data_IF_297094154472
#
_entry.id   IF_297094154472
#
_cell.length_a   1.000
_cell.length_b   1.000
_cell.length_c   1.000
_cell.angle_alpha   90.00
_cell.angle_beta   90.00
_cell.angle_gamma   90.00
#
_symmetry.space_group_name_H-M   'P 1'
#
loop_
_entity.id
_entity.type
_entity.pdbx_description
1 polymer ?
#
# COMPACT_ATOMS: atom_id res chain seq x y z
N UNK A 1 -1.75 -4.55 -35.64
CA UNK A 1 -2.32 -4.03 -34.52
C UNK A 1 -3.02 -5.15 -33.83
N UNK A 2 -4.03 -5.60 -34.27
CA UNK A 2 -5.09 -6.30 -33.26
C UNK A 2 -4.05 -8.01 -32.77
N UNK A 3 -3.17 -8.28 -33.26
CA UNK A 3 -2.62 -9.72 -32.84
C UNK A 3 -1.68 -8.69 -31.31
N UNK A 4 -1.07 -7.84 -31.39
CA UNK A 4 -0.25 -7.46 -30.21
C UNK A 4 -1.51 -6.51 -29.02
N UNK A 5 -2.57 -6.45 -29.15
CA UNK A 5 -3.02 -5.80 -28.43
C UNK A 5 -3.85 -7.15 -27.85
N UNK A 6 -3.91 -8.18 -28.93
CA UNK A 6 -4.27 -9.44 -27.35
C UNK A 6 -3.71 -10.34 -27.19
N UNK A 7 -2.35 -10.71 -27.31
CA UNK A 7 -1.18 -11.11 -27.19
C UNK A 7 -1.08 -10.33 -25.86
N UNK A 8 -0.55 -9.23 -25.73
CA UNK A 8 -0.22 -8.22 -24.62
C UNK A 8 -1.17 -7.79 -23.58
N UNK A 9 -2.71 -7.37 -24.05
CA UNK A 9 -3.38 -7.55 -23.00
C UNK A 9 -4.04 -8.68 -22.19
N UNK A 10 -4.18 -9.28 -23.34
CA UNK A 10 -5.71 -10.74 -23.06
C UNK A 10 -4.53 -11.89 -22.34
N UNK A 11 -3.07 -11.98 -22.84
CA UNK A 11 -2.36 -13.23 -22.31
C UNK A 11 -1.66 -12.81 -21.49
N UNK A 12 -0.74 -11.83 -21.29
CA UNK A 12 -0.25 -11.42 -20.35
C UNK A 12 -0.36 -10.82 -19.45
N UNK A 13 -1.50 -9.61 -19.27
CA UNK A 13 -2.68 -9.46 -18.08
C UNK A 13 -2.88 -10.06 -17.39
N UNK A 14 -3.51 -11.29 -18.16
CA UNK A 14 -5.05 -12.31 -18.27
C UNK A 14 -4.44 -13.68 -17.08
N UNK A 15 -3.27 -14.05 -17.76
CA UNK A 15 -2.57 -15.16 -17.34
C UNK A 15 -2.09 -14.87 -16.16
N UNK A 16 -1.20 -13.65 -15.78
CA UNK A 16 -0.78 -12.83 -14.29
C UNK A 16 -1.93 -12.98 -13.52
N UNK A 17 -3.35 -12.24 -14.38
CA UNK A 17 -4.15 -11.92 -12.67
C UNK A 17 -4.82 -13.32 -12.34
N UNK A 18 -4.89 -14.34 -13.26
CA UNK A 18 -5.07 -15.53 -13.05
C UNK A 18 -4.07 -16.21 -12.07
N UNK A 19 -3.05 -16.23 -12.55
CA UNK A 19 -1.69 -17.04 -11.81
C UNK A 19 -2.03 -16.20 -10.43
N UNK A 20 -1.59 -15.23 -10.33
CA UNK A 20 -1.29 -14.96 -9.06
C UNK A 20 -2.85 -14.87 -8.06
N UNK A 21 -3.88 -14.71 -8.78
CA UNK A 21 -4.98 -14.71 -7.85
C UNK A 21 -5.01 -16.45 -7.53
N UNK A 22 -4.73 -17.27 -8.22
CA UNK A 22 -4.89 -18.58 -7.99
C UNK A 22 -3.75 -19.50 -7.09
N UNK A 23 -2.48 -18.50 -6.61
CA UNK A 23 -1.45 -19.34 -6.55
C UNK A 23 -1.54 -18.56 -4.69
N UNK A 24 -1.92 -17.32 -4.88
CA UNK A 24 -2.17 -16.59 -3.80
C UNK A 24 -3.57 -17.21 -3.13
N UNK A 25 -4.07 -17.54 -3.51
CA UNK A 25 -5.36 -18.26 -2.62
C UNK A 25 -5.06 -19.09 -2.07
N UNK A 26 -4.12 -20.37 -3.08
CA UNK A 26 -3.98 -21.81 -2.37
C UNK A 26 -2.35 -21.15 -1.33
N UNK A 27 -2.06 -20.03 -1.42
CA UNK A 27 -0.92 -19.73 -0.04
C UNK A 27 -1.29 -19.51 1.08
N UNK A 28 -2.25 -18.34 0.72
CA UNK A 28 -3.62 -17.68 1.83
C UNK A 28 -4.01 -19.20 2.40
N UNK A 29 -4.61 -20.24 1.82
CA UNK A 29 -5.04 -21.37 2.48
C UNK A 29 -4.07 -22.13 3.29
N UNK A 30 -3.32 -22.38 2.47
CA UNK A 30 -2.13 -23.01 3.05
C UNK A 30 -1.54 -22.53 4.49
N UNK A 31 -1.23 -21.02 4.54
CA UNK A 31 -0.90 -20.20 5.37
C UNK A 31 -1.97 -20.48 6.51
N UNK A 32 -3.49 -20.26 6.23
CA UNK A 32 -4.61 -20.83 7.33
C UNK A 32 -4.04 -22.08 8.28
N UNK A 33 -3.60 -23.20 7.33
CA UNK A 33 -3.59 -24.50 7.49
C UNK A 33 -2.74 -24.44 8.47
N UNK A 34 -1.16 -24.50 8.23
CA UNK A 34 0.05 -24.36 8.90
C UNK A 34 -0.01 -23.54 10.16
N UNK A 35 -1.32 -22.40 10.55
CA UNK A 35 -1.40 -21.45 11.69
C UNK A 35 -1.68 -22.55 12.66
N UNK A 36 -3.08 -22.93 12.13
CA UNK A 36 -3.79 -24.18 12.56
C UNK A 36 -3.20 -25.54 13.52
N UNK A 37 -2.10 -25.54 12.83
CA UNK A 37 -1.42 -26.83 12.98
C UNK A 37 -0.18 -26.36 13.79
N UNK A 38 -0.11 -25.11 13.98
CA UNK A 38 1.18 -23.95 14.91
C UNK A 38 2.40 -24.34 14.23
N UNK A 39 2.46 -25.08 12.96
CA UNK A 39 3.49 -25.25 12.13
C UNK A 39 4.43 -23.38 12.20
N UNK A 40 3.83 -22.54 11.94
CA UNK A 40 4.44 -21.01 11.63
C UNK A 40 4.67 -20.19 12.59
N UNK A 41 5.24 -19.75 13.26
CA UNK A 41 5.57 -18.88 13.87
C UNK A 41 5.20 -17.27 13.27
N UNK A 42 5.48 -15.80 14.02
CA UNK A 42 4.52 -14.71 13.85
C UNK A 42 6.07 -14.41 12.77
N UNK A 43 6.65 -14.55 13.21
CA UNK A 43 8.36 -13.97 12.41
C UNK A 43 8.23 -15.23 11.09
N UNK A 44 7.93 -16.37 10.81
CA UNK A 44 7.99 -16.74 9.73
C UNK A 44 7.16 -16.37 8.38
N UNK A 45 6.37 -15.63 8.87
CA UNK A 45 5.37 -15.68 7.82
C UNK A 45 6.03 -14.68 6.80
N UNK A 46 7.05 -13.94 7.40
CA UNK A 46 7.95 -12.93 6.76
C UNK A 46 8.49 -13.52 5.52
N UNK A 47 9.20 -14.58 6.04
CA UNK A 47 9.88 -15.68 5.02
C UNK A 47 9.07 -16.49 4.08
N UNK A 48 7.71 -16.32 4.26
CA UNK A 48 6.70 -16.76 3.60
C UNK A 48 6.29 -16.01 2.31
N UNK A 49 6.04 -14.98 2.70
CA UNK A 49 5.89 -13.60 1.62
C UNK A 49 6.92 -13.64 0.58
N UNK A 50 8.29 -13.71 1.29
CA UNK A 50 9.51 -13.65 0.03
C UNK A 50 9.37 -14.91 -0.46
N UNK A 51 9.24 -16.10 0.11
CA UNK A 51 9.45 -17.46 -0.57
C UNK A 51 8.16 -17.57 -1.79
N UNK A 52 7.16 -16.99 -1.49
CA UNK A 52 5.36 -16.71 -2.36
C UNK A 52 6.17 -15.57 -3.56
N UNK A 53 6.86 -14.70 -3.00
CA UNK A 53 7.14 -13.64 -4.53
C UNK A 53 8.05 -14.21 -5.19
N UNK A 54 9.21 -15.19 -5.03
CA UNK A 54 10.02 -15.52 -5.52
C UNK A 54 9.91 -16.60 -6.14
N UNK A 55 8.55 -17.51 -5.87
CA UNK A 55 8.14 -18.86 -6.63
C UNK A 55 7.09 -17.88 -7.79
N UNK A 56 6.41 -16.86 -7.31
CA UNK A 56 5.41 -16.34 -8.23
C UNK A 56 7.01 -15.68 -9.48
N UNK A 57 7.52 -15.34 -9.26
CA UNK A 57 8.43 -14.74 -10.44
C UNK A 57 9.39 -15.33 -11.38
N UNK A 58 9.07 -16.85 -10.68
CA UNK A 58 10.16 -17.65 -11.63
C UNK A 58 9.32 -18.55 -12.22
N UNK A 59 7.83 -18.96 -11.96
CA UNK A 59 6.82 -19.16 -12.73
C UNK A 59 6.31 -18.33 -13.61
N UNK A 60 6.60 -17.18 -13.27
CA UNK A 60 6.15 -16.00 -14.54
C UNK A 60 7.38 -15.96 -15.56
N UNK A 61 8.59 -16.32 -14.87
CA UNK A 61 9.87 -15.73 -15.77
C UNK A 61 9.53 -17.50 -16.99
N UNK A 62 8.86 -18.33 -16.18
CA UNK A 62 9.14 -19.48 -17.57
C UNK A 62 7.69 -19.72 -18.07
N UNK A 63 6.89 -18.74 -17.93
CA UNK A 63 5.89 -18.74 -18.59
C UNK A 63 5.82 -17.43 -19.50
N UNK A 64 6.70 -16.58 -19.32
CA UNK A 64 7.14 -15.20 -20.12
C UNK A 64 5.62 -14.58 -20.13
N UNK A 65 5.57 -14.10 -18.90
CA UNK A 65 3.96 -13.60 -18.27
C UNK A 65 4.84 -12.19 -17.42
N UNK A 66 3.54 -11.26 -16.93
CA UNK A 66 4.10 -10.01 -16.23
C UNK A 66 4.27 -10.58 -14.59
N UNK A 67 5.84 -10.73 -13.81
CA UNK A 67 5.96 -11.12 -12.97
C UNK A 67 6.01 -10.09 -11.79
N UNK A 68 5.61 -8.76 -12.10
CA UNK A 68 5.13 -7.65 -11.10
C UNK A 68 3.60 -7.61 -10.79
N UNK A 69 3.19 -7.63 -11.93
CA UNK A 69 1.33 -7.71 -11.68
C UNK A 69 0.94 -8.90 -11.13
N UNK A 70 1.68 -10.05 -11.70
CA UNK A 70 1.22 -11.32 -10.69
C UNK A 70 1.65 -10.91 -9.09
N UNK A 71 2.57 -11.25 -8.78
CA UNK A 71 3.14 -10.71 -7.17
C UNK A 71 2.33 -9.50 -6.67
N UNK A 72 1.59 -8.52 -7.72
CA UNK A 72 0.67 -7.44 -6.50
C UNK A 72 -0.31 -8.86 -6.71
N UNK A 73 -1.18 -9.17 -7.63
CA UNK A 73 -2.53 -9.58 -7.59
C UNK A 73 -2.35 -10.68 -6.02
N UNK A 74 -1.26 -11.84 -6.40
CA UNK A 74 -1.14 -12.78 -4.98
C UNK A 74 -1.32 -12.08 -4.26
N UNK A 75 -0.53 -10.62 -3.80
CA UNK A 75 -0.66 -10.25 -2.61
C UNK A 75 -1.91 -9.70 -2.44
N UNK A 76 -2.75 -9.32 -3.26
CA UNK A 76 -4.42 -8.98 -2.50
C UNK A 76 -5.32 -10.14 -2.49
N UNK A 77 -5.14 -11.21 -3.36
CA UNK A 77 -5.59 -12.57 -2.97
C UNK A 77 -5.08 -13.13 -1.57
N UNK A 78 -3.91 -13.24 -1.21
CA UNK A 78 -3.54 -13.39 -0.31
C UNK A 78 -4.14 -12.82 1.48
N UNK A 79 -4.61 -11.16 1.06
CA UNK A 79 -5.03 -10.58 1.83
C UNK A 79 -6.55 -10.04 1.89
N UNK A 80 -6.83 -11.20 1.54
CA UNK A 80 -8.40 -10.49 0.44
C UNK A 80 -9.64 -10.82 1.46
N UNK A 81 -8.66 -11.77 2.53
CA UNK A 81 -9.67 -11.55 3.83
C UNK A 81 -8.93 -10.96 5.32
N UNK A 82 -9.80 -10.01 5.37
CA UNK A 82 -8.41 -9.17 6.78
C UNK A 82 -8.06 -9.98 7.63
N UNK A 83 -8.56 -11.43 7.91
CA UNK A 83 -7.40 -12.49 8.68
C UNK A 83 -5.90 -12.34 8.62
N UNK A 84 -5.17 -12.05 7.58
CA UNK A 84 -3.81 -12.03 7.17
C UNK A 84 -3.54 -10.70 7.48
N UNK A 85 -4.10 -9.66 7.23
CA UNK A 85 -3.87 -8.25 7.45
C UNK A 85 -3.52 -8.04 8.70
N UNK A 86 -4.76 -8.79 10.00
CA UNK A 86 -4.82 -8.84 10.97
C UNK A 86 -3.78 -9.40 11.87
N UNK A 87 -3.65 -10.75 11.65
CA UNK A 87 -2.13 -11.85 11.84
C UNK A 87 -1.22 -10.82 11.65
N UNK A 88 -0.11 -10.15 10.78
CA UNK A 88 0.86 -9.37 10.39
C UNK A 88 0.66 -7.79 11.07
N UNK A 89 -0.86 -7.13 11.72
CA UNK A 89 -0.20 -5.33 11.96
C UNK A 89 0.86 -5.62 13.13
N UNK A 90 1.36 -6.55 13.95
CA UNK A 90 2.57 -6.36 14.60
C UNK A 90 3.79 -6.97 14.33
N UNK A 91 3.98 -6.84 12.95
CA UNK A 91 5.46 -6.76 12.41
C UNK A 91 6.13 -5.74 12.08
N UNK A 92 6.61 -5.36 13.05
CA UNK A 92 7.97 -4.41 13.02
C UNK A 92 8.78 -4.27 11.99
N UNK A 93 9.22 -5.97 12.07
CA UNK A 93 10.32 -6.38 10.91
C UNK A 93 9.86 -6.23 9.02
N UNK A 94 8.96 -6.39 8.98
CA UNK A 94 8.39 -6.32 7.90
C UNK A 94 8.61 -4.57 7.30
N UNK A 95 8.33 -3.98 8.20
CA UNK A 95 8.18 -2.62 8.37
C UNK A 95 9.67 -1.93 8.07
N UNK A 96 10.77 -2.50 8.79
CA UNK A 96 12.03 -2.33 8.93
C UNK A 96 12.85 -2.67 7.65
N UNK A 97 12.32 -3.93 7.54
CA UNK A 97 13.22 -4.38 6.37
C UNK A 97 12.89 -3.36 5.00
N UNK A 98 11.40 -3.27 4.35
CA UNK A 98 10.84 -2.09 3.39
C UNK A 98 11.67 -1.00 4.09
N UNK A 99 11.98 -0.24 4.71
CA UNK A 99 12.54 0.93 5.22
C UNK A 99 13.99 0.80 4.48
N UNK A 100 14.49 -0.15 5.11
CA UNK A 100 15.84 -0.64 4.50
C UNK A 100 16.44 -0.29 3.21
N UNK A 101 15.70 -1.74 2.83
CA UNK A 101 15.73 -1.94 1.33
C UNK A 101 14.87 -0.38 0.66
N UNK A 102 14.42 0.41 1.04
CA UNK A 102 14.07 2.02 0.32
C UNK A 102 15.20 2.48 0.63
N UNK A 103 15.96 2.56 1.82
CA UNK A 103 16.89 3.51 1.81
C UNK A 103 18.07 3.08 0.99
N UNK A 104 18.58 1.63 0.92
CA UNK A 104 19.69 1.36 0.33
C UNK A 104 19.04 1.60 -1.39
N UNK A 105 17.94 1.61 -1.85
CA UNK A 105 17.49 1.78 -2.96
C UNK A 105 18.72 2.97 -3.44
N UNK A 106 17.39 3.90 -2.44
CA UNK A 106 17.75 5.62 -2.87
C UNK A 106 18.90 5.98 -3.11
N UNK A 107 19.94 5.66 -1.83
CA UNK A 107 21.27 5.72 -1.98
C UNK A 107 22.35 5.26 -3.55
N UNK A 108 21.53 3.95 -3.54
CA UNK A 108 22.71 3.13 -4.90
C UNK A 108 21.48 4.23 -6.27
N UNK A 109 20.02 4.24 -6.07
CA UNK A 109 19.54 5.02 -7.21
C UNK A 109 20.50 6.43 -7.55
N UNK A 110 20.79 7.76 -6.19
CA UNK A 110 21.21 9.03 -6.45
C UNK A 110 22.93 8.78 -6.76
N UNK A 111 23.37 7.52 -6.56
CA UNK A 111 24.64 7.24 -6.73
C UNK A 111 24.85 7.22 -8.67
N UNK A 112 23.88 6.73 -9.39
CA UNK A 112 23.71 6.09 -10.76
C UNK A 112 22.83 7.24 -11.52
N UNK A 113 22.24 8.44 -10.91
CA UNK A 113 22.29 9.21 -11.79
C UNK A 113 23.04 10.07 -13.04
N UNK A 114 22.62 9.92 -14.29
CA UNK A 114 23.95 10.23 -15.31
C UNK A 114 23.47 11.94 -15.37
N UNK A 115 24.58 12.30 -14.23
CA UNK A 115 24.31 13.89 -14.08
C UNK A 115 25.14 14.45 -15.34
N UNK A 116 26.17 13.77 -15.97
CA UNK A 116 26.40 14.47 -17.11
C UNK A 116 25.83 14.49 -18.51
N UNK A 117 24.73 13.54 -18.67
CA UNK A 117 24.41 13.49 -19.74
C UNK A 117 22.90 14.60 -19.80
N UNK A 118 22.28 15.24 -18.90
CA UNK A 118 21.71 16.57 -18.70
C UNK A 118 22.71 17.73 -19.02
N UNK A 119 23.76 17.82 -19.26
CA UNK A 119 24.61 18.96 -19.84
C UNK A 119 24.90 18.97 -20.76
N UNK A 120 25.34 17.50 -21.43
CA UNK A 120 25.92 17.77 -22.60
C UNK A 120 24.84 17.25 -24.12
N UNK A 121 23.62 16.38 -23.51
CA UNK A 121 22.74 15.93 -25.07
C UNK A 121 21.91 17.37 -25.07
N UNK A 122 22.37 17.73 -26.56
CA UNK A 122 21.90 18.89 -27.41
C UNK A 122 20.38 18.89 -27.72
N UNK A 123 19.77 18.45 -26.75
CA UNK A 123 17.93 18.62 -26.47
C UNK A 123 17.12 18.78 -25.65
N UNK A 124 18.30 18.81 -24.39
CA UNK A 124 18.16 18.38 -23.18
C UNK A 124 18.71 19.29 -22.09
N UNK A 125 18.22 21.08 -22.35
CA UNK A 125 18.24 21.63 -21.06
C UNK A 125 17.94 21.89 -20.12
N UNK A 126 18.61 21.97 -18.93
CA UNK A 126 17.49 21.58 -17.60
C UNK A 126 16.67 22.46 -17.38
N UNK A 127 16.56 23.79 -17.68
CA UNK A 127 15.04 24.19 -18.03
C UNK A 127 13.64 23.46 -18.21
N UNK A 128 13.97 22.73 -19.11
CA UNK A 128 12.90 21.76 -20.20
C UNK A 128 12.56 20.16 -18.89
N UNK A 129 13.63 20.04 -18.71
CA UNK A 129 13.67 18.51 -17.30
C UNK A 129 12.87 19.56 -16.05
N UNK A 130 13.11 20.79 -15.78
CA UNK A 130 12.27 21.11 -14.53
C UNK A 130 10.80 21.48 -15.06
N UNK A 131 10.25 21.96 -16.10
CA UNK A 131 9.48 22.12 -16.94
C UNK A 131 8.97 20.97 -17.10
N UNK A 132 9.03 19.93 -17.78
CA UNK A 132 8.65 18.36 -17.68
C UNK A 132 8.50 18.08 -16.14
N UNK A 133 9.05 18.06 -15.51
CA UNK A 133 8.46 17.20 -14.02
C UNK A 133 7.71 18.16 -13.38
N UNK A 134 7.45 19.52 -13.57
CA UNK A 134 6.56 20.60 -12.76
C UNK A 134 5.32 19.74 -14.18
N UNK A 135 4.74 19.47 -15.17
CA UNK A 135 4.21 19.16 -15.80
C UNK A 135 3.51 17.73 -15.86
N UNK A 136 4.43 17.11 -15.46
CA UNK A 136 4.03 15.30 -15.19
C UNK A 136 3.39 15.53 -13.77
N UNK A 137 4.19 15.98 -12.88
CA UNK A 137 3.51 15.84 -11.30
C UNK A 137 1.78 16.71 -11.08
N UNK A 138 2.03 17.72 -12.21
CA UNK A 138 0.60 18.17 -12.89
C UNK A 138 -0.93 17.53 -13.44
N UNK A 139 -0.14 16.95 -14.26
CA UNK A 139 -0.87 16.19 -15.66
C UNK A 139 -1.13 14.68 -15.56
N UNK A 140 0.22 13.99 -14.75
CA UNK A 140 -0.25 12.68 -14.35
C UNK A 140 -1.38 11.70 -13.64
N UNK A 141 -1.78 12.84 -12.08
CA UNK A 141 -2.62 12.32 -11.59
C UNK A 141 -3.90 13.13 -11.39
N UNK A 142 -3.54 14.47 -11.44
CA UNK A 142 -4.66 15.54 -10.76
C UNK A 142 -5.96 15.04 -11.62
N UNK A 143 -5.58 15.13 -13.09
CA UNK A 143 -6.54 14.98 -13.97
C UNK A 143 -7.66 13.86 -14.10
N UNK A 144 -6.38 12.89 -13.97
CA UNK A 144 -7.43 11.34 -13.62
C UNK A 144 -8.29 10.93 -12.52
N UNK A 145 -7.67 11.66 -11.46
CA UNK A 145 -8.28 12.09 -9.94
C UNK A 145 -9.88 12.90 -10.11
N UNK A 146 -9.55 13.82 -10.82
CA UNK A 146 -10.91 14.95 -11.11
C UNK A 146 -11.46 14.45 -12.13
N UNK A 147 -11.48 13.71 -12.91
CA UNK A 147 -12.41 13.32 -13.67
C UNK A 147 -13.31 11.99 -13.21
N UNK A 148 -12.28 11.24 -12.27
CA UNK A 148 -12.68 9.43 -11.91
C UNK A 148 -13.14 9.98 -10.34
N UNK A 149 -13.32 11.31 -9.19
CA UNK A 149 -14.19 11.03 -8.16
C UNK A 149 -15.31 10.72 -8.09
N UNK A 150 -15.94 11.02 -8.96
CA UNK A 150 -17.34 10.50 -9.20
C UNK A 150 -17.58 9.03 -9.00
N UNK A 151 -16.58 8.44 -9.42
CA UNK A 151 -16.95 6.74 -9.11
C UNK A 151 -16.18 5.98 -8.47
N UNK A 152 -15.24 7.36 -6.99
CA UNK A 152 -14.48 6.70 -5.84
C UNK A 152 -15.58 7.14 -4.75
N UNK A 153 -16.19 6.54 -4.41
CA UNK A 153 -16.99 6.56 -3.20
C UNK A 153 -16.26 7.04 -1.69
N UNK A 154 -15.12 6.68 -1.41
CA UNK A 154 -14.09 7.08 -0.73
C UNK A 154 -13.84 8.64 -0.45
N UNK A 155 -13.88 9.20 -1.90
CA UNK A 155 -13.52 10.54 -2.21
C UNK A 155 -14.77 11.69 -2.20
N UNK A 156 -15.10 12.07 -1.19
CA UNK A 156 -16.33 12.99 -1.29
C UNK A 156 -16.16 14.49 -1.15
N UNK A 157 -15.10 14.81 -1.26
CA UNK A 157 -14.38 16.53 -1.18
C UNK A 157 -13.35 16.79 -1.90
N UNK A 158 -13.76 18.13 -2.65
CA UNK A 158 -12.57 18.30 -3.57
C UNK A 158 -11.14 18.74 -3.11
N UNK A 159 -11.22 19.14 -1.95
CA UNK A 159 -9.86 18.90 -0.90
C UNK A 159 -9.24 17.85 -0.91
N UNK A 160 -10.13 16.62 -0.69
CA UNK A 160 -9.93 15.16 -0.83
C UNK A 160 -9.24 14.47 -2.06
N UNK A 161 -9.75 14.92 -3.39
CA UNK A 161 -9.35 14.78 -4.60
C UNK A 161 -7.86 15.48 -5.00
N UNK A 162 -7.92 16.75 -4.40
CA UNK A 162 -6.18 17.30 -4.74
C UNK A 162 -5.40 16.83 -3.62
N UNK A 163 -5.99 16.34 -2.97
CA UNK A 163 -4.78 15.94 -1.95
C UNK A 163 -4.42 14.36 -2.28
N UNK A 164 -5.66 13.70 -2.67
CA UNK A 164 -5.57 12.45 -3.01
C UNK A 164 -4.32 12.63 -4.77
N UNK A 165 -4.72 13.42 -5.73
CA UNK A 165 -3.97 13.73 -6.68
C UNK A 165 -2.69 14.11 -6.49
N UNK A 166 -2.80 14.53 -5.38
CA UNK A 166 -1.38 15.16 -4.94
C UNK A 166 0.12 14.10 -4.27
N UNK A 167 -0.54 13.58 -3.67
CA UNK A 167 0.15 12.33 -2.70
C UNK A 167 0.84 11.21 -3.70
N UNK A 168 1.23 11.14 -4.65
CA UNK A 168 1.63 10.17 -5.68
C UNK A 168 2.75 9.84 -5.99
N UNK A 169 4.23 9.94 -5.36
CA UNK A 169 5.22 10.62 -5.72
C UNK A 169 5.66 8.93 -6.67
N UNK A 170 6.01 9.37 -7.99
CA UNK A 170 6.82 8.19 -8.75
C UNK A 170 7.77 7.37 -8.03
N UNK A 171 7.01 6.27 -8.06
CA UNK A 171 8.08 5.08 -6.87
C UNK A 171 9.02 4.49 -8.14
N UNK A 172 9.64 3.69 -7.26
CA UNK A 172 10.55 2.40 -7.59
C UNK A 172 10.49 1.58 -9.01
N UNK A 173 9.32 1.58 -9.43
CA UNK A 173 8.94 0.55 -10.09
C UNK A 173 9.07 1.36 -12.04
N UNK A 174 9.02 2.60 -11.46
CA UNK A 174 9.56 3.49 -12.74
C UNK A 174 11.07 3.08 -13.22
N UNK A 175 11.92 3.19 -12.41
CA UNK A 175 13.36 2.73 -12.85
C UNK A 175 13.46 1.75 -12.88
N UNK A 176 12.47 0.73 -12.67
CA UNK A 176 12.48 -0.39 -13.09
C UNK A 176 12.10 -0.48 -14.66
N UNK A 177 11.10 -0.02 -14.82
CA UNK A 177 10.74 -0.42 -16.38
C UNK A 177 11.29 0.26 -16.92
N UNK A 178 11.93 1.67 -16.64
CA UNK A 178 13.34 1.90 -17.57
C UNK A 178 14.23 1.42 -18.08
N UNK A 179 15.02 0.69 -17.15
CA UNK A 179 15.72 -0.25 -17.09
C UNK A 179 15.68 -1.52 -17.85
N UNK A 180 14.54 -1.57 -17.70
CA UNK A 180 13.74 -3.22 -18.87
C UNK A 180 13.95 -3.03 -20.13
N UNK A 181 13.26 -1.35 -20.35
CA UNK A 181 13.26 -1.09 -21.73
C UNK A 181 14.49 -0.94 -22.43
N UNK A 182 15.40 -0.41 -21.61
CA UNK A 182 16.52 -0.03 -22.52
C UNK A 182 17.07 -1.44 -22.69
N UNK A 183 17.00 -2.48 -22.06
CA UNK A 183 18.02 -3.71 -22.14
C UNK A 183 16.92 -4.33 -23.37
N UNK A 184 15.40 -4.26 -23.38
CA UNK A 184 14.99 -4.78 -24.43
C UNK A 184 15.57 -3.96 -25.63
N UNK A 185 15.33 -3.08 -25.55
CA UNK A 185 16.15 -2.02 -27.14
C UNK A 185 16.80 -2.47 -27.71
N UNK A 186 18.16 -3.20 -26.58
CA UNK A 186 19.49 -3.64 -26.91
C UNK A 186 19.63 -4.74 -27.49
N UNK A 187 18.78 -6.00 -26.52
CA UNK A 187 18.56 -7.61 -27.66
C UNK A 187 18.04 -7.39 -28.46
N UNK A 188 17.06 -6.58 -29.09
CA UNK A 188 16.31 -6.18 -30.11
C UNK A 188 17.08 -5.79 -31.27
N UNK A 189 18.42 -5.48 -31.11
CA UNK A 189 19.21 -4.52 -32.35
C UNK A 189 18.50 -3.20 -32.89
N UNK A 190 17.37 -2.83 -32.73
CA UNK A 190 16.57 -1.58 -32.64
C UNK A 190 17.25 -0.27 -32.72
N UNK A 191 17.58 0.45 -33.95
CA UNK A 191 18.70 1.42 -33.90
C UNK A 191 17.61 2.83 -33.48
N UNK A 192 17.80 2.72 -31.87
CA UNK A 192 17.05 3.82 -31.28
C UNK A 192 18.02 3.90 -30.35
N UNK A 193 19.74 4.52 -31.13
CA UNK A 193 20.81 5.29 -30.10
C UNK A 193 20.25 6.54 -29.59
N UNK A 194 19.10 7.66 -30.09
CA UNK A 194 18.95 8.60 -29.09
C UNK A 194 17.94 7.84 -28.28
N UNK A 195 16.67 7.40 -28.39
CA UNK A 195 15.80 7.32 -27.70
C UNK A 195 16.63 6.24 -26.35
N UNK A 196 17.21 5.08 -26.94
CA UNK A 196 17.63 4.40 -25.61
C UNK A 196 18.56 5.79 -24.68
N UNK A 197 19.19 6.25 -25.08
CA UNK A 197 19.93 7.31 -24.38
C UNK A 197 19.42 8.34 -23.74
N UNK A 198 18.03 8.46 -23.62
CA UNK A 198 17.16 9.32 -23.65
C UNK A 198 15.94 9.18 -22.53
N UNK A 199 15.18 7.29 -22.35
CA UNK A 199 14.65 6.85 -21.43
C UNK A 199 15.43 6.80 -20.06
N UNK A 200 16.80 6.96 -19.98
CA UNK A 200 16.86 6.87 -18.92
C UNK A 200 17.22 7.92 -17.92
N UNK A 201 17.60 8.65 -18.46
CA UNK A 201 17.83 10.33 -17.87
C UNK A 201 16.87 11.02 -17.63
N UNK A 202 15.41 10.95 -18.40
CA UNK A 202 14.43 11.41 -18.10
C UNK A 202 13.67 10.88 -17.19
N UNK A 203 13.62 9.42 -16.99
CA UNK A 203 13.03 8.96 -15.57
C UNK A 203 13.56 8.94 -14.59
N UNK A 204 14.96 9.39 -14.66
CA UNK A 204 15.38 9.56 -13.37
C UNK A 204 15.43 10.80 -12.93
N UNK A 205 15.81 11.68 -13.96
CA UNK A 205 15.20 12.73 -13.74
C UNK A 205 13.85 13.22 -12.73
N UNK A 206 12.39 12.29 -13.69
CA UNK A 206 11.40 12.70 -13.38
C UNK A 206 11.37 12.02 -11.39
N UNK A 207 11.51 10.72 -11.47
CA UNK A 207 11.46 10.20 -10.04
C UNK A 207 12.11 11.21 -9.12
N UNK A 208 13.62 11.53 -9.44
CA UNK A 208 14.21 12.34 -8.51
C UNK A 208 13.33 13.40 -8.11
N UNK A 209 12.75 14.24 -8.81
CA UNK A 209 12.38 15.60 -8.58
C UNK A 209 10.90 15.18 -8.05
N UNK A 210 10.39 14.18 -8.44
CA UNK A 210 9.00 13.83 -7.66
C UNK A 210 8.69 13.48 -6.30
N UNK A 211 10.18 12.43 -6.14
CA UNK A 211 10.59 12.30 -4.45
C UNK A 211 10.99 14.03 -3.59
N UNK A 212 11.46 14.43 -4.36
CA UNK A 212 12.19 15.49 -3.54
C UNK A 212 10.72 16.41 -2.97
N UNK A 213 9.79 16.88 -4.16
CA UNK A 213 8.50 17.65 -4.52
C UNK A 213 7.73 17.47 -2.87
N UNK A 214 7.50 15.75 -3.61
CA UNK A 214 6.57 15.34 -2.37
C UNK A 214 7.24 14.90 -0.89
N UNK A 215 8.43 14.90 -1.12
CA UNK A 215 8.78 14.59 0.43
C UNK A 215 9.16 15.75 1.41
N UNK A 216 9.05 17.11 0.16
CA UNK A 216 9.40 17.97 0.92
C UNK A 216 8.22 18.59 1.59
N UNK A 217 7.12 18.17 0.65
CA UNK A 217 5.79 18.87 0.97
C UNK A 217 5.12 18.75 2.31
N UNK A 218 5.28 17.36 3.01
CA UNK A 218 4.79 17.03 4.32
C UNK A 218 5.41 17.64 4.94
N UNK A 219 6.66 17.91 5.18
CA UNK A 219 7.22 18.88 6.18
C UNK A 219 6.43 20.30 6.51
N UNK A 220 6.61 20.96 5.21
CA UNK A 220 6.14 22.25 5.13
C UNK A 220 4.56 22.63 4.93
N UNK A 221 3.58 21.24 5.12
CA UNK A 221 2.24 21.16 5.54
C UNK A 221 1.94 21.37 7.00
N UNK A 222 2.89 20.54 7.74
CA UNK A 222 2.96 20.63 9.04
C UNK A 222 3.25 21.69 9.66
N UNK A 223 4.48 22.60 9.13
CA UNK A 223 5.09 23.77 9.25
C UNK A 223 4.37 25.10 9.25
N UNK A 224 3.49 25.02 8.62
CA UNK A 224 2.79 25.66 8.10
C UNK A 224 1.38 25.82 8.93
N UNK A 225 1.16 24.38 9.49
CA UNK A 225 0.09 24.58 10.97
C UNK A 225 0.43 25.09 11.55
N UNK A 226 1.66 24.66 12.27
CA UNK A 226 2.19 24.94 13.54
C UNK A 226 2.42 26.88 13.60
N UNK A 227 2.72 27.12 12.70
CA UNK A 227 2.50 28.73 12.73
C UNK A 227 1.47 29.30 12.85
N UNK A 228 0.41 28.59 12.11
CA UNK A 228 -1.23 29.22 12.39
C UNK A 228 -1.45 28.92 13.50
N UNK A 229 -0.89 27.93 14.59
CA UNK A 229 -1.60 27.74 15.93
C UNK A 229 -1.00 28.71 16.79
N UNK A 230 0.87 29.01 16.52
CA UNK A 230 1.08 29.86 17.03
C UNK A 230 0.64 31.37 17.67
N UNK A 231 -0.05 32.26 16.33
CA UNK A 231 -0.73 33.21 16.42
C UNK A 231 -2.52 32.98 17.10
N UNK A 232 -2.99 32.01 17.61
CA UNK A 232 -4.02 32.17 18.58
C UNK A 232 -4.00 31.26 19.47
N UNK A 233 -2.94 31.95 20.28
CA UNK A 233 -2.76 31.28 22.05
C UNK A 233 -2.99 32.37 22.59
N UNK A 234 -3.89 33.03 22.54
CA UNK A 234 -4.36 34.17 24.04
C UNK A 234 -5.74 33.92 24.21
N UNK A 235 -6.17 33.25 25.53
CA UNK A 235 -7.14 33.02 26.26
C UNK A 235 -8.05 32.01 26.03
N UNK A 236 -8.58 30.78 26.36
CA UNK A 236 -8.95 30.47 28.12
C UNK A 236 -8.18 29.20 28.59
N UNK A 237 -8.21 29.54 29.62
CA UNK A 237 -7.68 28.40 30.78
C UNK A 237 -9.47 27.16 30.57
N UNK A 238 -9.20 25.86 31.13
CA UNK A 238 -9.88 24.88 31.55
C UNK A 238 -10.22 23.92 31.04
N UNK A 239 -9.83 22.93 30.65
CA UNK A 239 -9.40 21.15 31.10
C UNK A 239 -10.19 20.41 29.88
N UNK A 240 -9.60 18.69 29.58
CA UNK A 240 -9.15 17.95 28.94
C UNK A 240 -10.18 17.22 27.84
N UNK A 241 -9.40 16.99 27.21
CA UNK A 241 -10.35 16.04 25.99
C UNK A 241 -9.22 14.70 26.39
N UNK A 242 -10.63 13.42 27.30
CA UNK A 242 -9.82 12.47 26.96
C UNK A 242 -11.27 12.04 26.47
N UNK A 243 -11.31 11.01 25.12
CA UNK A 243 -12.12 10.10 24.84
C UNK A 243 -11.05 9.87 23.48
N UNK A 244 -11.11 8.17 23.59
CA UNK A 244 -11.67 7.08 23.06
C UNK A 244 -11.29 5.59 23.61
N UNK A 245 -11.45 4.94 24.55
CA UNK A 245 -11.29 3.91 24.87
C UNK A 245 -12.69 3.07 24.95
N UNK A 246 -13.31 2.64 24.57
CA UNK A 246 -15.25 1.86 24.29
C UNK A 246 -14.70 0.76 24.64
N UNK A 247 -14.22 -0.14 25.27
CA UNK A 247 -14.52 -2.04 25.16
C UNK A 247 -15.95 -1.91 25.77
N UNK A 248 -16.20 -3.23 25.30
CA UNK A 248 -17.82 -3.85 25.30
C UNK A 248 -18.26 -3.81 26.63
N UNK A 249 -19.09 -3.24 27.75
CA UNK A 249 -19.40 -4.32 28.89
C UNK A 249 -20.21 -5.12 28.38
N UNK A 250 -19.97 -6.43 28.87
CA UNK A 250 -20.94 -7.56 29.23
C UNK A 250 -22.17 -7.19 30.18
N UNK A 251 -23.07 -7.25 29.58
CA UNK A 251 -24.63 -7.20 30.90
C UNK A 251 -24.91 -8.93 31.65
N UNK A 252 -23.82 -9.04 32.71
CA UNK A 252 -24.66 -9.59 33.29
C UNK A 252 -25.01 -8.92 34.58
N UNK A 253 -25.98 -8.84 34.72
CA UNK A 253 -27.14 -8.67 36.05
C UNK A 253 -29.01 -8.23 35.92
N UNK A 254 -28.89 -9.59 35.26
CA UNK A 254 -30.76 -9.26 35.46
C UNK A 254 -30.89 -10.27 36.44
N UNK A 255 -31.32 -10.34 37.89
CA UNK A 255 -31.36 -11.27 38.64
C UNK A 255 -32.30 -10.36 39.63
N UNK A 256 -33.83 -10.17 39.08
CA UNK A 256 -34.60 -9.52 40.06
C UNK A 256 -36.19 -9.93 39.64
N UNK A 257 -36.54 -11.04 39.29
CA UNK A 257 -37.56 -11.94 39.42
C UNK A 257 -37.74 -13.48 39.40
N UNK A 258 -37.99 -14.07 40.34
CA UNK A 258 -37.94 -15.09 40.64
C UNK A 258 -37.04 -16.00 41.64
N UNK A 259 -36.63 -15.60 42.94
CA UNK A 259 -36.61 -17.20 43.54
C UNK A 259 -37.50 -16.90 45.14
N UNK A 260 -37.95 -17.82 45.45
CA UNK A 260 -38.42 -18.67 46.50
C UNK A 260 -39.10 -17.54 47.38
N UNK A 261 -40.17 -18.14 47.25
CA UNK A 261 -41.56 -18.04 47.82
C UNK A 261 -40.77 -19.18 49.64
N UNK A 262 -40.99 -18.35 50.70
CA UNK A 262 -40.87 -19.16 52.09
C UNK A 262 -41.11 -20.53 52.27
N UNK A 263 -40.52 -21.32 52.99
CA UNK A 263 -40.91 -22.38 53.65
C UNK A 263 -42.26 -23.46 54.11
N UNK A 264 -42.00 -24.42 53.51
CA UNK A 264 -42.13 -25.55 54.29
C UNK A 264 -44.16 -25.85 54.48
N UNK A 265 -44.32 -27.21 54.55
CA UNK A 265 -45.72 -27.61 55.14
C UNK A 265 -45.76 -27.79 56.78
N UNK A 266 -46.87 -27.23 57.15
CA UNK A 266 -47.42 -27.67 58.17
C UNK A 266 -47.80 -28.96 58.71
N UNK A 267 -47.29 -29.89 59.45
CA UNK A 267 -48.16 -30.97 59.82
C UNK A 267 -48.39 -30.93 61.62
N UNK A 268 -49.74 -30.86 62.31
CA UNK A 268 -50.17 -31.27 63.35
C UNK A 268 -50.11 -30.82 64.75
N UNK A 269 -51.25 -30.57 65.39
CA UNK A 269 -51.70 -31.11 66.44
C UNK A 269 -51.15 -29.89 67.88
N UNK A 270 -52.06 -29.25 68.45
CA UNK A 270 -52.55 -29.18 69.53
C UNK A 270 -53.35 -28.31 70.41
N UNK A 271 -54.12 -27.32 70.22
CA UNK A 271 -55.07 -26.84 71.11
C UNK A 271 -56.19 -27.15 71.28
N UNK A 272 -55.95 -28.16 72.90
CA UNK A 272 -56.91 -28.00 73.59
C UNK A 272 -58.61 -27.78 73.85
N UNK A 273 -59.21 -29.34 73.90
CA UNK A 273 -60.51 -28.66 74.25
C UNK A 273 -60.87 -30.04 75.54
N UNK A 274 -61.41 -29.74 76.54
CA UNK A 274 -62.25 -31.06 77.32
C UNK A 274 -63.26 -31.62 76.66
#
# INVERSE_FOLDING_TARGET
MGAWMYATWAYQILMSVCIGTLVGYIARIALQYSERFRWVDRESFLSSSVTLTLLLVGICTILGTDDILCCFVAGNSLSWNDWFRIEIEDKGLQETLNAMLSVAFFIYFGAVIPWSEYSEANMLHPWRIVVLIVLVMVLRRLPAMVVLYKFIPAVRTWYDVLFAGWFGPIGVSAVFYAVETVKQLDEHNVSAGQVQKTVFPIVSALVFGSVLVHGVSIPLVLMGKHVGTTMVRTQSNELPFRIWSRRPKADSDNECDKQTADDSPNLEIAHTQT
#
